data_IF_677647206877
#
_entry.id   IF_677647206877
#
_cell.length_a   1.000
_cell.length_b   1.000
_cell.length_c   1.000
_cell.angle_alpha   90.00
_cell.angle_beta   90.00
_cell.angle_gamma   90.00
#
_symmetry.space_group_name_H-M   'P 1'
#
loop_
_entity.id
_entity.type
_entity.pdbx_description
1 polymer ?
#
# COMPACT_ATOMS: atom_id res chain seq x y z
N UNK A 1 25.04 5.28 9.91
CA UNK A 1 23.68 3.63 9.81
C UNK A 1 22.25 4.30 9.68
N UNK A 2 22.23 4.36 8.36
CA UNK A 2 20.75 5.49 8.14
C UNK A 2 19.88 3.81 8.30
N UNK A 3 19.28 4.06 9.62
CA UNK A 3 17.76 3.67 10.55
C UNK A 3 16.93 4.65 9.42
N UNK A 4 16.76 3.74 8.08
CA UNK A 4 15.82 3.96 7.57
C UNK A 4 14.21 3.75 8.34
N UNK A 5 13.95 5.02 8.89
CA UNK A 5 12.75 5.26 9.31
C UNK A 5 11.48 4.68 8.90
N UNK A 6 11.30 2.94 9.16
CA UNK A 6 9.95 2.43 8.35
C UNK A 6 8.83 2.75 8.90
N UNK A 7 8.04 3.65 8.19
CA UNK A 7 6.90 4.02 8.24
C UNK A 7 5.98 3.09 8.07
N UNK A 8 5.21 2.09 9.03
CA UNK A 8 4.24 1.63 8.85
C UNK A 8 2.64 1.68 8.65
N UNK A 9 2.27 1.79 8.00
CA UNK A 9 0.52 2.41 7.23
C UNK A 9 -0.51 0.79 7.95
N UNK A 10 -1.18 1.68 8.69
CA UNK A 10 -2.23 0.49 8.55
C UNK A 10 -3.33 0.61 7.66
N UNK A 11 -3.87 -0.63 7.31
CA UNK A 11 -4.67 -0.54 6.48
C UNK A 11 -5.74 0.63 6.28
N UNK A 12 -6.33 1.10 7.19
CA UNK A 12 -6.78 2.32 7.75
C UNK A 12 -6.53 3.74 7.33
N UNK A 13 -5.17 3.98 7.54
CA UNK A 13 -3.80 5.18 7.01
C UNK A 13 -3.95 5.14 5.72
N UNK A 14 -3.61 3.84 5.11
CA UNK A 14 -3.49 3.37 3.58
C UNK A 14 -4.59 4.22 2.98
N UNK A 15 -5.99 3.41 3.40
CA UNK A 15 -7.47 3.75 3.06
C UNK A 15 -7.39 5.41 2.50
N UNK A 16 -7.23 6.50 3.57
CA UNK A 16 -7.12 7.44 3.44
C UNK A 16 -6.39 8.62 2.94
N UNK A 17 -4.88 7.98 2.77
CA UNK A 17 -3.94 8.65 1.43
C UNK A 17 -3.98 8.09 0.46
N UNK A 18 -4.83 7.19 -0.08
CA UNK A 18 -5.71 6.86 -1.52
C UNK A 18 -6.54 7.58 -1.49
N UNK A 19 -7.96 7.64 -0.78
CA UNK A 19 -8.91 7.91 -0.85
C UNK A 19 -9.60 6.88 -1.13
N UNK A 20 -9.09 5.70 -1.03
CA UNK A 20 -10.18 4.64 -1.21
C UNK A 20 -11.07 4.12 0.10
N UNK A 21 -11.65 2.55 0.31
CA UNK A 21 -12.09 2.20 1.62
C UNK A 21 -11.23 1.46 1.58
N UNK A 22 -11.35 0.86 3.28
CA UNK A 22 -10.30 -0.44 3.28
C UNK A 22 -10.71 -1.72 2.56
N UNK A 23 -12.35 -1.48 2.38
CA UNK A 23 -12.81 -3.04 1.66
C UNK A 23 -12.09 -2.53 0.44
N UNK A 24 -12.00 -1.78 -0.40
CA UNK A 24 -11.17 -1.83 -1.46
C UNK A 24 -9.69 -2.09 -1.52
N UNK A 25 -9.08 -1.72 -0.48
CA UNK A 25 -7.73 -2.57 -0.31
C UNK A 25 -7.61 -4.20 0.24
N UNK A 26 -8.80 -4.48 0.95
CA UNK A 26 -9.11 -5.99 1.56
C UNK A 26 -9.70 -6.52 0.11
N UNK A 27 -10.26 -6.34 -0.66
CA UNK A 27 -10.57 -6.62 -2.21
C UNK A 27 -9.36 -6.87 -3.10
N UNK A 28 -8.33 -5.46 -3.17
CA UNK A 28 -7.16 -5.90 -3.68
C UNK A 28 -6.02 -6.78 -3.14
N UNK A 29 -5.97 -7.03 -1.91
CA UNK A 29 -5.51 -8.23 -0.99
C UNK A 29 -6.07 -9.67 -1.69
N UNK A 30 -7.18 -9.93 -1.81
CA UNK A 30 -7.98 -11.28 -2.09
C UNK A 30 -7.65 -11.33 -3.63
N UNK A 31 -7.95 -10.51 -4.40
CA UNK A 31 -7.18 -10.18 -5.76
C UNK A 31 -5.67 -10.58 -6.12
N UNK A 32 -5.24 -10.19 -4.87
CA UNK A 32 -3.35 -10.02 -5.09
C UNK A 32 -2.89 -8.96 -5.97
N UNK A 33 -3.78 -8.19 -6.24
CA UNK A 33 -3.27 -6.80 -6.81
C UNK A 33 -3.22 -5.48 -5.71
N UNK A 34 -1.87 -5.74 -5.24
CA UNK A 34 -1.84 -4.26 -4.78
C UNK A 34 -0.46 -4.28 -3.97
N UNK A 35 0.17 -3.19 -2.78
CA UNK A 35 1.43 -3.41 -2.33
C UNK A 35 1.21 -4.03 -1.65
N UNK A 36 2.84 -5.00 -1.27
CA UNK A 36 3.11 -6.16 0.13
C UNK A 36 2.38 -5.50 0.92
N UNK A 37 2.00 -6.56 2.19
CA UNK A 37 1.54 -6.18 3.04
C UNK A 37 2.03 -7.40 4.07
N UNK A 38 2.27 -6.68 5.71
CA UNK A 38 2.95 -7.61 7.08
C UNK A 38 1.46 -8.23 7.27
N UNK A 39 1.89 -9.31 7.83
CA UNK A 39 1.08 -9.84 8.83
C UNK A 39 1.78 -10.46 9.83
N UNK A 40 1.65 -9.09 11.27
CA UNK A 40 1.97 -9.13 12.05
C UNK A 40 0.77 -9.48 13.43
N UNK A 41 0.25 -10.68 14.44
CA UNK A 41 -0.22 -10.94 15.10
C UNK A 41 -1.92 -10.52 14.59
N UNK A 42 -2.37 -10.70 13.34
CA UNK A 42 -3.74 -10.58 13.05
C UNK A 42 -4.14 -8.96 12.85
N UNK A 43 -2.57 -8.39 12.97
CA UNK A 43 -3.08 -7.23 12.24
C UNK A 43 -2.00 -7.31 10.22
N UNK A 44 -2.63 -6.21 9.75
CA UNK A 44 -2.44 -5.85 8.86
C UNK A 44 -1.56 -4.74 8.40
N UNK A 45 -0.19 -4.84 8.06
CA UNK A 45 0.55 -3.41 8.16
C UNK A 45 1.49 -3.09 6.50
N UNK A 46 1.49 -2.09 6.31
CA UNK A 46 2.14 -1.72 4.91
C UNK A 46 3.50 -1.15 5.20
N UNK A 47 4.28 -1.30 4.99
CA UNK A 47 5.58 -0.32 4.68
C UNK A 47 5.12 0.85 3.99
N UNK A 48 5.34 2.13 4.17
CA UNK A 48 5.69 3.19 3.57
C UNK A 48 6.11 3.00 2.28
N UNK A 49 7.09 2.81 2.07
CA UNK A 49 8.61 2.52 0.74
C UNK A 49 7.30 1.08 0.07
N UNK A 50 7.52 0.21 0.18
CA UNK A 50 6.43 -0.37 -0.34
C UNK A 50 5.27 -0.20 -1.15
N UNK A 51 4.68 0.70 -0.43
CA UNK A 51 3.21 1.07 -0.80
C UNK A 51 3.74 2.65 -2.07
N UNK A 52 4.78 3.36 -1.69
CA UNK A 52 5.37 4.09 -2.90
C UNK A 52 5.92 3.45 -3.73
N UNK A 53 6.38 2.44 -3.89
CA UNK A 53 7.60 1.57 -4.76
C UNK A 53 5.83 0.84 -5.63
N UNK A 54 5.18 0.60 -5.15
CA UNK A 54 3.91 -0.06 -5.61
C UNK A 54 3.06 1.14 -6.52
N UNK A 55 2.89 2.45 -6.14
CA UNK A 55 2.36 3.53 -6.66
C UNK A 55 2.94 3.70 -7.89
N UNK A 56 4.31 4.06 -7.73
CA UNK A 56 5.17 4.13 -9.12
C UNK A 56 5.83 3.06 -10.21
N UNK A 57 5.54 1.87 -9.93
CA UNK A 57 5.11 1.01 -10.50
C UNK A 57 3.43 0.39 -11.18
N UNK A 58 2.84 1.41 -10.49
CA UNK A 58 1.01 1.35 -11.23
C UNK A 58 0.94 2.83 -11.70
N UNK A 59 1.96 3.44 -12.24
CA UNK A 59 1.88 5.04 -12.43
C UNK A 59 2.21 4.70 -13.97
N UNK A 60 0.76 4.43 -14.45
CA UNK A 60 0.64 4.08 -15.99
C UNK A 60 0.59 6.01 -16.63
N UNK A 61 2.01 5.95 -17.09
CA UNK A 61 2.36 7.69 -17.78
C UNK A 61 1.98 7.71 -18.77
N UNK A 62 0.23 8.16 -18.68
CA UNK A 62 -0.46 8.61 -20.25
C UNK A 62 -1.14 7.37 -20.64
N UNK A 63 -1.94 6.97 -20.83
CA UNK A 63 -2.84 6.74 -21.88
C UNK A 63 -2.75 7.80 -23.18
N UNK A 64 -2.75 7.16 -24.33
CA UNK A 64 -2.35 8.45 -25.62
C UNK A 64 -3.52 8.99 -25.42
N UNK A 65 -2.55 10.34 -26.04
CA UNK A 65 -3.08 11.23 -26.45
C UNK A 65 -3.66 11.42 -28.20
#
# INVERSE_FOLDING_TARGET
MHSQETIHLTPARLSERWSVTVGHLANQRSEGSGPPYLKLGGRILYRLSDVETYEERSLVAGARA
#
